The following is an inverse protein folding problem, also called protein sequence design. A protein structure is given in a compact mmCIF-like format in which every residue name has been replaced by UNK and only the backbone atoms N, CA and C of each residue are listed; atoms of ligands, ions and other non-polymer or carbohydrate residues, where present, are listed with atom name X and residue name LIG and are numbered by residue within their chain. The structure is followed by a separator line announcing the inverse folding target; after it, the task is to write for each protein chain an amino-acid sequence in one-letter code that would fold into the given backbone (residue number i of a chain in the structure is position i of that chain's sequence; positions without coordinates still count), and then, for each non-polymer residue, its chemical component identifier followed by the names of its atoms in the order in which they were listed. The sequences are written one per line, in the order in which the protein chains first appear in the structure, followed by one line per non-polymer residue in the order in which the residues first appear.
data_IF_383769809094
#
_entry.id   IF_383769809094
#
_cell.length_a   1.000
_cell.length_b   1.000
_cell.length_c   1.000
_cell.angle_alpha   90.00
_cell.angle_beta   90.00
_cell.angle_gamma   90.00
#
_symmetry.space_group_name_H-M   'P 1'
#
loop_
_entity.id
_entity.type
_entity.pdbx_description
1 polymer ?
#
# COMPACT_ATOMS: atom_id res chain seq x y z
N UNK A 1 4.48 3.79 -11.79
CA UNK A 1 3.77 4.57 -10.82
C UNK A 1 2.72 2.82 -9.95
N UNK A 2 3.13 3.34 -9.01
CA UNK A 2 1.52 1.55 -8.68
C UNK A 2 0.69 2.61 -7.68
N UNK A 3 -0.25 2.42 -8.31
CA UNK A 3 -1.49 2.93 -7.55
C UNK A 3 -2.89 1.77 -6.76
N UNK A 4 -1.91 1.43 -5.64
CA UNK A 4 -2.19 0.83 -4.20
C UNK A 4 -3.55 1.89 -4.11
N UNK A 5 -3.10 2.84 -3.27
CA UNK A 5 -3.89 4.19 -2.98
C UNK A 5 -5.28 4.37 -3.53
N UNK A 6 -5.22 4.00 -4.75
CA UNK A 6 -6.57 3.77 -5.48
C UNK A 6 -6.86 2.61 -5.45
N UNK A 7 -6.60 1.69 -5.69
CA UNK A 7 -7.28 0.72 -5.92
C UNK A 7 -7.83 0.09 -4.14
N UNK A 8 -7.51 0.58 -3.39
CA UNK A 8 -7.55 0.53 -1.78
C UNK A 8 -9.16 1.31 -1.77
N UNK A 9 -9.29 2.38 -2.13
CA UNK A 9 -10.13 3.36 -1.90
C UNK A 9 -11.07 2.96 -2.63
N UNK A 10 -11.12 2.28 -3.94
CA UNK A 10 -11.94 1.43 -4.89
C UNK A 10 -12.64 0.02 -4.10
N UNK A 11 -11.67 -0.47 -3.67
CA UNK A 11 -12.27 -1.32 -2.88
C UNK A 11 -12.86 -1.37 -1.81
N UNK A 12 -12.74 -0.29 -0.80
CA UNK A 12 -13.51 0.10 0.40
C UNK A 12 -14.78 0.37 0.31
N UNK A 13 -14.91 1.11 -1.47
CA UNK A 13 -16.57 1.89 -1.75
C UNK A 13 -16.96 1.02 -1.85
N UNK A 14 -16.29 -0.38 -2.59
CA UNK A 14 -17.11 -1.69 -3.27
C UNK A 14 -17.54 -2.16 -1.65
N UNK A 15 -17.12 -2.64 -0.97
CA UNK A 15 -17.54 -3.05 0.00
C UNK A 15 -18.41 -1.90 1.10
N UNK A 16 -18.83 -0.47 0.98
CA UNK A 16 -19.79 -0.04 2.04
C UNK A 16 -20.94 -0.23 0.77
N UNK A 17 -20.99 0.00 -0.72
CA UNK A 17 -21.73 -0.50 -1.39
C UNK A 17 -22.66 -1.51 -1.53
N UNK A 18 -22.49 -2.79 -0.94
CA UNK A 18 -22.66 -3.98 -0.58
C UNK A 18 -23.45 -4.10 0.18
N UNK A 19 -25.09 -3.62 0.28
CA UNK A 19 -25.62 -3.81 1.10
C UNK A 19 -26.65 -4.65 1.35
N UNK A 20 -26.43 -5.95 0.28
CA UNK A 20 -27.15 -7.38 0.67
C UNK A 20 -26.90 -8.14 1.68
N UNK A 21 -27.99 -8.60 2.41
CA UNK A 21 -27.23 -9.83 3.16
C UNK A 21 -27.51 -11.04 2.99
N UNK A 22 -28.01 -11.65 1.65
CA UNK A 22 -27.59 -13.41 0.73
C UNK A 22 -26.58 -13.23 0.74
N UNK A 23 -26.02 -14.59 0.78
CA UNK A 23 -25.15 -15.44 1.06
C UNK A 23 -24.37 -14.64 0.24
N UNK A 24 -24.44 -14.74 -1.16
CA UNK A 24 -23.43 -14.40 -2.06
C UNK A 24 -23.10 -12.30 -1.66
N UNK A 25 -24.04 -11.52 -1.33
CA UNK A 25 -23.72 -10.70 -0.87
C UNK A 25 -22.61 -11.00 1.05
N UNK A 26 -22.84 -11.59 1.54
CA UNK A 26 -21.48 -12.22 2.59
C UNK A 26 -20.51 -12.86 2.01
N UNK A 27 -20.61 -13.17 1.18
CA UNK A 27 -19.27 -14.07 1.13
C UNK A 27 -18.57 -12.73 -0.40
N UNK A 28 -19.28 -12.03 -0.79
CA UNK A 28 -18.57 -10.88 -1.65
C UNK A 28 -17.99 -9.84 -0.37
N UNK A 29 -18.56 -9.68 0.63
CA UNK A 29 -17.82 -9.09 1.66
C UNK A 29 -16.77 -9.27 2.36
N UNK A 30 -16.61 -10.46 2.66
CA UNK A 30 -15.20 -11.38 2.95
C UNK A 30 -14.41 -11.15 2.12
N UNK A 31 -14.41 -11.38 0.55
CA UNK A 31 -13.27 -11.27 -0.22
C UNK A 31 -12.42 -9.64 -0.59
N UNK A 32 -13.97 -8.79 -0.52
CA UNK A 32 -13.30 -7.95 0.26
C UNK A 32 -12.61 -7.15 0.76
N UNK A 33 -13.09 -7.50 1.90
CA UNK A 33 -11.69 -7.64 3.06
C UNK A 33 -10.40 -7.76 2.88
N UNK A 34 -10.30 -9.04 2.52
CA UNK A 34 -8.88 -9.84 1.96
C UNK A 34 -8.55 -9.23 0.74
N UNK A 35 -9.30 -8.40 0.01
CA UNK A 35 -8.24 -7.84 -0.87
C UNK A 35 -7.89 -6.49 -0.41
N UNK A 36 -8.71 -6.22 0.51
CA UNK A 36 -8.22 -4.77 0.83
C UNK A 36 -7.45 -4.71 2.08
N UNK A 37 -6.96 -5.90 2.63
CA UNK A 37 -5.54 -6.27 3.10
C UNK A 37 -4.42 -6.98 2.82
N UNK A 38 -4.89 -7.31 1.62
CA UNK A 38 -3.50 -7.76 0.69
C UNK A 38 -3.01 -6.12 0.15
N UNK A 39 -3.74 -5.35 -0.55
CA UNK A 39 -3.17 -4.27 -0.95
C UNK A 39 -2.92 -3.35 0.17
N UNK A 40 -3.30 -3.25 1.26
CA UNK A 40 -2.63 -2.15 2.41
C UNK A 40 -1.22 -3.20 2.71
N UNK A 41 -1.20 -4.29 2.56
CA UNK A 41 0.31 -4.88 3.12
C UNK A 41 1.42 -4.80 1.54
N UNK A 42 0.55 -4.98 0.27
CA UNK A 42 1.93 -4.72 -0.77
C UNK A 42 1.93 -3.05 -0.84
N UNK A 43 1.08 -2.02 -0.71
CA UNK A 43 1.04 -0.74 -0.47
C UNK A 43 2.73 -0.84 0.81
N UNK A 44 2.33 -0.99 2.01
CA UNK A 44 3.11 -0.94 3.06
C UNK A 44 4.40 -1.61 2.24
N UNK A 45 4.55 -2.53 1.86
CA UNK A 45 5.85 -3.06 0.93
C UNK A 45 6.45 -2.20 0.06
N UNK A 46 5.71 -1.50 -0.73
CA UNK A 46 6.41 -0.45 -1.29
C UNK A 46 6.85 0.59 -0.75
N UNK A 47 6.67 0.86 0.23
CA UNK A 47 6.47 2.07 0.97
C UNK A 47 8.14 1.80 2.02
N UNK A 48 7.70 1.05 2.48
CA UNK A 48 9.47 0.40 2.69
C UNK A 48 10.81 -0.15 1.78
N UNK A 49 10.04 -0.48 0.75
CA UNK A 49 11.53 -0.70 -0.59
C UNK A 49 11.79 0.67 -0.84
N UNK A 50 10.89 1.63 -1.11
CA UNK A 50 11.35 2.68 -1.53
C UNK A 50 12.18 4.12 -0.48
N UNK A 51 12.03 2.96 1.00
CA UNK A 51 12.85 4.07 1.74
C UNK A 51 14.12 3.80 1.60
N UNK A 52 14.66 2.33 1.40
CA UNK A 52 15.83 1.57 1.23
C UNK A 52 16.35 2.54 0.61
N UNK A 53 15.93 2.86 -0.86
CA UNK A 53 16.64 3.65 -1.79
C UNK A 53 16.99 5.44 -0.86
N UNK A 54 17.65 5.82 0.14
CA UNK A 54 18.16 6.88 0.32
C UNK A 54 19.70 6.77 -0.32
N UNK A 55 19.65 7.59 -0.90
CA UNK A 55 21.25 7.93 -1.67
C UNK A 55 22.52 7.85 -0.52
N UNK A 56 23.40 7.48 -1.11
CA UNK A 56 25.09 7.45 -0.79
C UNK A 56 25.11 8.95 0.19
N UNK A 57 25.96 8.36 1.72
CA UNK A 57 26.59 9.51 1.95
C UNK A 57 27.61 10.28 1.09
N UNK A 58 27.53 11.42 0.09
CA UNK A 58 28.57 11.92 0.31
C UNK A 58 29.86 12.80 1.35
N UNK A 59 30.91 11.76 1.56
CA UNK A 59 31.46 11.88 2.63
C UNK A 59 32.37 13.36 1.84
N UNK A 60 31.95 15.06 2.02
CA UNK A 60 32.59 15.66 1.86
C UNK A 60 34.29 15.31 2.47
N UNK A 61 35.18 16.12 1.62
CA UNK A 61 36.84 15.32 1.79
C UNK A 61 36.84 17.08 2.60
N UNK A 62 36.91 16.15 4.33
CA UNK A 62 37.73 17.40 5.06
C UNK A 62 39.36 17.37 4.64
N UNK A 63 39.27 18.63 4.04
CA UNK A 63 40.43 20.04 4.40
C UNK A 63 40.94 19.21 5.21
N UNK A 64 42.13 18.76 5.08
CA UNK A 64 43.39 19.21 6.45
C UNK A 64 44.96 18.90 5.49
N UNK A 65 45.51 19.60 5.79
CA UNK A 65 46.66 19.68 5.70
C UNK A 65 47.64 20.49 4.55
N UNK A 66 48.50 21.49 4.75
CA UNK A 66 49.39 21.71 6.30
C UNK A 66 50.33 22.98 5.57
#
# INVERSE_FOLDING_TARGET
MSDYPAARLHLERAFDYLYGQDEISKNAREALDLLIEAVATAEHKQRDDRKVLRHPRFRGSQDLRS
#
